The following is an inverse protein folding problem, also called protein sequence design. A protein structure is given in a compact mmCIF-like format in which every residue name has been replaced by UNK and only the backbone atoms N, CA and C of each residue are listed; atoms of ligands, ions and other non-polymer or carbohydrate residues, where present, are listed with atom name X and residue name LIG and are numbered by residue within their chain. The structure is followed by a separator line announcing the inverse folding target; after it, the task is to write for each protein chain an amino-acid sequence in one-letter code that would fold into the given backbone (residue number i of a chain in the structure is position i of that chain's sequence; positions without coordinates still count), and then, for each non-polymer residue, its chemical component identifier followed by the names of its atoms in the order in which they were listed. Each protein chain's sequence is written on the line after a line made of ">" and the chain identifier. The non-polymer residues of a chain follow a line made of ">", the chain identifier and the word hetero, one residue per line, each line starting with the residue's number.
data_IF_235532262232
#
_entry.id   IF_235532262232
#
_cell.length_a   1.000
_cell.length_b   1.000
_cell.length_c   1.000
_cell.angle_alpha   90.00
_cell.angle_beta   90.00
_cell.angle_gamma   90.00
#
_symmetry.space_group_name_H-M   'P 1'
#
loop_
_entity.id
_entity.type
_entity.pdbx_description
1 polymer ?
#
# COMPACT_ATOMS: atom_id res chain seq x y z
N UNK A 1 15.43 -10.40 17.01
CA UNK A 1 15.65 -11.06 15.34
C UNK A 1 15.60 -9.90 14.54
N UNK A 2 16.59 -9.79 13.95
CA UNK A 2 17.23 -8.80 13.02
C UNK A 2 16.83 -9.40 11.79
N UNK A 3 16.42 -8.75 10.27
CA UNK A 3 15.96 -8.98 9.61
C UNK A 3 15.94 -8.20 8.67
N UNK A 4 16.40 -8.20 7.48
CA UNK A 4 16.17 -7.28 6.52
C UNK A 4 15.07 -7.79 5.28
N UNK A 5 13.94 -6.70 4.98
CA UNK A 5 12.74 -7.03 3.96
C UNK A 5 13.73 -7.21 2.72
N UNK A 6 12.94 -7.71 1.82
CA UNK A 6 12.93 -7.85 0.50
C UNK A 6 12.99 -6.52 -0.37
N UNK A 7 12.67 -5.69 0.21
CA UNK A 7 11.93 -3.96 -0.19
C UNK A 7 13.22 -3.02 0.13
N UNK A 8 14.63 -3.77 1.00
CA UNK A 8 15.41 -3.19 1.38
C UNK A 8 15.44 -2.46 2.62
N UNK A 9 14.46 -2.69 3.64
CA UNK A 9 14.36 -1.92 4.87
C UNK A 9 14.50 -2.72 6.01
N UNK A 10 14.96 -2.36 7.17
CA UNK A 10 15.48 -3.23 8.35
C UNK A 10 14.24 -3.56 8.94
N UNK A 11 13.98 -5.28 9.59
CA UNK A 11 13.02 -5.06 10.83
C UNK A 11 13.96 -5.75 11.77
N UNK A 12 13.24 -5.08 13.17
CA UNK A 12 14.06 -5.25 14.36
C UNK A 12 12.76 -5.92 15.35
N UNK A 13 12.67 -7.41 15.57
CA UNK A 13 11.81 -7.22 16.95
C UNK A 13 12.63 -7.80 18.13
N UNK A 14 11.83 -7.01 19.12
CA UNK A 14 12.67 -7.38 20.25
C UNK A 14 11.24 -8.22 20.60
N UNK A 15 12.21 -9.38 21.35
CA UNK A 15 11.35 -10.80 22.18
C UNK A 15 11.06 -10.25 23.66
N UNK A 16 11.50 -9.15 24.10
CA UNK A 16 11.19 -9.66 25.67
C UNK A 16 10.14 -7.84 25.62
N UNK A 17 10.08 -6.96 24.77
CA UNK A 17 8.83 -6.10 24.56
C UNK A 17 7.60 -6.15 23.79
N UNK A 18 8.32 -7.46 23.15
CA UNK A 18 7.27 -7.57 21.85
C UNK A 18 7.27 -6.29 20.77
N UNK A 19 7.92 -5.63 20.78
CA UNK A 19 7.96 -4.24 20.21
C UNK A 19 8.70 -4.27 18.73
N UNK A 20 8.32 -3.89 17.62
CA UNK A 20 8.37 -4.09 15.87
C UNK A 20 9.00 -2.85 15.77
N UNK A 21 10.41 -2.94 15.65
CA UNK A 21 11.70 -1.74 15.24
C UNK A 21 11.35 -1.58 13.39
N UNK A 22 10.67 -0.83 12.53
CA UNK A 22 10.88 -0.92 10.80
C UNK A 22 11.79 0.39 11.07
N UNK A 23 12.69 0.18 9.85
CA UNK A 23 13.66 1.66 9.53
C UNK A 23 13.72 1.27 7.92
N UNK A 24 13.54 2.63 7.22
CA UNK A 24 13.56 2.65 6.00
C UNK A 24 14.56 1.87 4.97
N UNK A 25 14.61 1.79 3.86
CA UNK A 25 16.53 1.57 3.44
C UNK A 25 16.93 3.05 3.62
N UNK A 26 18.27 2.77 3.85
CA UNK A 26 19.39 3.81 3.66
C UNK A 26 19.21 4.76 2.58
N UNK A 27 19.38 3.94 1.53
CA UNK A 27 18.49 5.03 0.06
C UNK A 27 17.65 5.77 -0.08
N UNK A 28 16.57 5.32 1.16
CA UNK A 28 15.20 6.26 1.45
C UNK A 28 14.36 5.62 0.31
N UNK A 29 14.64 4.90 -0.44
CA UNK A 29 14.04 4.08 -1.69
C UNK A 29 13.70 2.52 -1.46
N UNK A 30 12.22 2.41 -2.15
CA UNK A 30 11.94 0.59 -1.68
C UNK A 30 12.62 0.13 -2.74
N UNK A 31 12.69 -1.37 -3.11
CA UNK A 31 13.11 -1.79 -4.25
C UNK A 31 11.90 -2.69 -4.34
N UNK A 32 11.99 -2.86 -5.99
CA UNK A 32 10.71 -3.83 -6.57
C UNK A 32 10.99 -5.35 -5.76
N UNK A 33 10.01 -6.09 -6.41
CA UNK A 33 10.19 -7.54 -5.87
C UNK A 33 9.09 -8.46 -6.51
N UNK A 34 8.87 -9.89 -6.65
CA UNK A 34 8.45 -10.69 -7.06
C UNK A 34 7.79 -11.18 -5.76
N UNK A 35 6.73 -11.22 -5.47
CA UNK A 35 5.42 -11.96 -4.53
C UNK A 35 5.51 -13.27 -5.40
N UNK A 36 5.13 -14.31 -4.95
CA UNK A 36 5.33 -15.93 -5.45
C UNK A 36 3.63 -15.80 -5.26
N UNK A 37 3.31 -16.82 -5.43
CA UNK A 37 1.99 -17.75 -5.56
C UNK A 37 1.60 -18.23 -4.44
N UNK A 38 3.01 -18.92 -4.10
CA UNK A 38 3.36 -19.72 -2.23
C UNK A 38 2.84 -18.97 -1.16
N UNK A 39 3.14 -17.38 -1.86
CA UNK A 39 3.41 -16.22 -0.62
C UNK A 39 1.72 -15.90 -0.66
N UNK A 40 1.02 -15.95 -1.43
CA UNK A 40 0.27 -14.84 -1.62
C UNK A 40 -1.30 -15.31 -0.88
N UNK A 41 -1.53 -16.62 -0.30
CA UNK A 41 -2.41 -16.81 0.56
C UNK A 41 -2.21 -16.35 2.42
N UNK A 42 -1.19 -15.82 2.41
CA UNK A 42 -1.31 -15.25 3.20
C UNK A 42 -0.93 -13.62 3.98
N UNK A 43 -1.25 -13.17 2.59
CA UNK A 43 -1.34 -11.75 2.22
C UNK A 43 -2.06 -10.91 1.53
N UNK A 44 -2.69 -12.12 0.74
CA UNK A 44 -3.97 -11.51 -0.29
C UNK A 44 -5.09 -10.14 -0.30
N UNK A 45 -5.46 -10.17 1.36
CA UNK A 45 -5.91 -9.39 1.56
C UNK A 45 -5.10 -7.81 1.67
N UNK A 46 -3.80 -7.97 1.88
CA UNK A 46 -2.83 -6.76 1.60
C UNK A 46 -2.24 -6.65 0.96
N UNK A 47 -2.51 -7.26 -0.53
CA UNK A 47 -2.31 -6.99 -2.12
C UNK A 47 -2.50 -5.71 -2.24
N UNK A 48 -4.12 -4.86 -2.37
CA UNK A 48 -4.37 -3.74 -2.53
C UNK A 48 -3.07 -2.46 -1.87
N UNK A 49 -2.81 -2.25 -0.63
CA UNK A 49 -1.51 -1.74 0.19
C UNK A 49 -0.28 -1.47 -0.29
N UNK A 50 -0.23 -3.05 -0.13
CA UNK A 50 1.64 -3.89 -0.64
C UNK A 50 1.70 -3.17 -2.64
N UNK A 51 0.24 -2.80 -3.59
CA UNK A 51 0.47 -1.77 -5.28
C UNK A 51 0.77 -0.74 -4.64
N UNK A 52 0.14 -0.30 -3.36
CA UNK A 52 0.96 1.83 -3.23
C UNK A 52 2.31 1.37 -2.65
N UNK A 53 2.97 0.49 -2.07
CA UNK A 53 3.98 0.37 -1.85
C UNK A 53 5.17 0.31 -3.44
N UNK A 54 3.93 -0.58 -3.85
CA UNK A 54 4.93 -1.29 -5.31
C UNK A 54 4.85 -0.30 -5.97
N UNK A 55 3.96 0.73 -6.21
CA UNK A 55 4.04 2.16 -7.27
C UNK A 55 5.05 3.22 -7.00
N UNK A 56 5.71 3.35 -5.30
CA UNK A 56 6.89 4.21 -4.80
C UNK A 56 8.23 2.73 -4.65
N UNK A 57 8.22 2.10 -5.09
CA UNK A 57 9.63 1.55 -5.29
C UNK A 57 10.05 1.59 -6.62
N UNK A 58 11.34 1.15 -6.87
CA UNK A 58 12.23 1.05 -7.94
C UNK A 58 11.90 -0.06 -8.29
N UNK A 59 11.67 -0.28 -10.05
CA UNK A 59 11.71 -0.90 -10.41
C UNK A 59 10.16 -1.96 -10.50
N UNK A 60 10.29 -2.95 -11.10
CA UNK A 60 8.79 -3.79 -11.36
C UNK A 60 8.69 -4.66 -10.17
N UNK A 61 7.22 -4.94 -9.75
CA UNK A 61 7.11 -5.80 -8.90
C UNK A 61 5.97 -6.60 -9.73
N UNK A 62 5.91 -7.66 -9.02
CA UNK A 62 4.98 -8.51 -9.49
C UNK A 62 4.35 -9.43 -8.52
N UNK A 63 2.91 -9.75 -8.60
CA UNK A 63 2.21 -10.57 -7.29
C UNK A 63 2.02 -11.53 -8.35
N UNK A 64 2.17 -12.87 -8.47
CA UNK A 64 1.57 -13.91 -8.39
C UNK A 64 0.92 -14.83 -8.44
N UNK A 65 -0.22 -15.10 -9.07
CA UNK A 65 -1.41 -16.26 -8.15
C UNK A 65 -2.29 -15.36 -7.34
N UNK A 66 -2.68 -14.24 -7.80
CA UNK A 66 -3.57 -13.27 -7.19
C UNK A 66 -5.41 -13.42 -8.04
N UNK A 67 -5.38 -14.21 -8.43
CA UNK A 67 -6.84 -14.41 -9.10
C UNK A 67 -8.14 -14.47 -8.17
N UNK A 68 -7.45 -14.58 -6.33
CA UNK A 68 -8.89 -14.96 -6.06
C UNK A 68 -9.36 -13.63 -5.65
N UNK A 69 -8.06 -12.56 -5.69
CA UNK A 69 -8.51 -11.20 -5.46
C UNK A 69 -10.12 -10.34 -6.61
N UNK A 70 -10.35 -11.15 -7.57
CA UNK A 70 -11.59 -11.17 -8.31
C UNK A 70 -12.81 -11.33 -7.51
N UNK A 71 -12.78 -12.22 -6.72
CA UNK A 71 -14.07 -12.85 -5.74
C UNK A 71 -14.27 -12.42 -4.61
N UNK A 72 -13.62 -11.13 -4.17
CA UNK A 72 -13.40 -10.52 -2.68
C UNK A 72 -14.80 -9.26 -2.71
N UNK A 73 -14.86 -7.96 -1.78
CA UNK A 73 -16.00 -7.55 -1.53
C UNK A 73 -16.20 -7.03 -3.13
N UNK A 74 -14.92 -6.50 -3.56
CA UNK A 74 -15.03 -5.90 -5.26
C UNK A 74 -14.12 -6.59 -6.14
N UNK A 75 -14.08 -6.82 -7.58
CA UNK A 75 -13.10 -7.36 -8.33
C UNK A 75 -11.63 -6.55 -7.94
N UNK A 76 -10.99 -6.84 -6.88
CA UNK A 76 -9.95 -6.32 -5.82
C UNK A 76 -9.05 -6.00 -7.89
N UNK A 77 -8.89 -6.27 -7.72
CA UNK A 77 -7.93 -6.59 -9.19
C UNK A 77 -8.03 -5.82 -10.25
N UNK A 78 -9.31 -5.31 -10.78
CA UNK A 78 -9.75 -4.23 -11.43
C UNK A 78 -9.78 -2.87 -11.14
N UNK A 79 -10.19 -2.82 -9.59
CA UNK A 79 -10.57 -1.65 -8.99
C UNK A 79 -9.37 -1.28 -8.61
N UNK A 80 -8.17 -1.84 -8.24
CA UNK A 80 -6.48 -1.49 -8.07
C UNK A 80 -5.87 -0.85 -9.33
N UNK A 81 -6.29 -1.92 -10.63
CA UNK A 81 -5.81 -0.75 -11.68
C UNK A 81 -6.38 0.35 -12.17
N UNK A 82 -7.63 0.27 -11.93
CA UNK A 82 -8.71 1.55 -12.52
C UNK A 82 -8.00 2.35 -11.34
N UNK A 83 -8.06 2.40 -9.73
CA UNK A 83 -8.67 3.53 -9.37
C UNK A 83 -6.74 4.18 -8.74
N UNK A 84 -5.97 3.10 -8.64
CA UNK A 84 -4.68 3.70 -8.21
C UNK A 84 -3.91 4.11 -9.80
N UNK A 85 -4.41 3.71 -11.21
CA UNK A 85 -3.87 3.82 -12.12
C UNK A 85 -4.63 5.48 -12.93
N UNK A 86 -5.49 5.85 -12.10
CA UNK A 86 -6.25 7.29 -12.16
C UNK A 86 -5.22 8.13 -11.06
N UNK A 87 -4.36 7.66 -10.20
CA UNK A 87 -3.62 8.49 -9.04
C UNK A 87 -2.34 8.36 -9.90
N UNK A 88 -2.11 7.91 -11.42
CA UNK A 88 -1.28 8.18 -12.11
C UNK A 88 -0.17 6.63 -11.49
N UNK A 89 -0.55 5.93 -11.12
CA UNK A 89 0.21 4.14 -10.55
C UNK A 89 0.06 3.46 -11.78
N UNK A 90 1.68 2.81 -12.69
CA UNK A 90 1.64 2.07 -13.79
C UNK A 90 1.03 0.41 -13.08
N UNK A 91 0.11 0.29 -13.22
CA UNK A 91 -0.48 -0.96 -12.85
C UNK A 91 -1.30 -1.59 -13.50
N UNK A 92 -1.11 -3.10 -13.90
CA UNK A 92 -1.65 -4.02 -15.24
C UNK A 92 -1.85 -5.34 -14.52
N UNK A 93 -2.93 -5.57 -15.00
CA UNK A 93 -3.51 -7.18 -14.28
C UNK A 93 -3.01 -8.03 -15.81
N UNK A 94 -2.49 -8.88 -15.84
CA UNK A 94 -2.25 -10.16 -16.61
C UNK A 94 -2.80 -11.56 -16.20
N UNK A 95 -3.65 -11.73 -16.79
CA UNK A 95 -4.17 -13.01 -16.32
C UNK A 95 -4.32 -13.21 -14.97
N UNK A 96 -3.30 -14.29 -14.04
CA UNK A 96 -3.86 -14.24 -12.54
C UNK A 96 -2.59 -13.24 -11.76
N UNK A 97 -1.97 -12.37 -12.63
CA UNK A 97 -0.91 -11.65 -12.26
C UNK A 97 -1.15 -10.23 -11.95
N UNK A 98 -0.53 -9.81 -11.05
CA UNK A 98 -0.59 -8.21 -11.11
C UNK A 98 0.83 -7.51 -11.17
N UNK A 99 1.01 -6.57 -12.37
CA UNK A 99 2.58 -6.02 -12.42
C UNK A 99 2.25 -4.70 -12.36
N UNK A 100 3.07 -4.57 -11.47
CA UNK A 100 3.47 -2.71 -11.21
C UNK A 100 4.73 -2.12 -11.32
N UNK A 101 4.85 -1.15 -12.34
CA UNK A 101 5.86 -0.60 -12.64
C UNK A 101 6.07 0.86 -11.65
N UNK A 102 6.64 0.63 -10.54
CA UNK A 102 7.09 1.73 -9.97
C UNK A 102 8.44 2.52 -10.49
N UNK A 103 8.29 4.39 -9.84
CA UNK A 103 9.34 5.10 -9.94
C UNK A 103 9.67 5.72 -9.05
N UNK A 104 10.76 5.46 -8.37
CA UNK A 104 11.42 6.38 -7.31
C UNK A 104 11.36 7.54 -7.65
N UNK A 105 10.78 8.32 -6.25
CA UNK A 105 11.29 9.93 -7.11
C UNK A 105 9.85 10.73 -7.62
N UNK A 106 8.94 9.50 -7.85
CA UNK A 106 7.59 9.72 -9.01
C UNK A 106 6.23 10.08 -7.76
N UNK A 107 5.95 11.17 -7.50
CA UNK A 107 4.66 10.66 -7.04
C UNK A 107 3.71 10.54 -7.87
N UNK A 108 2.74 9.86 -6.76
CA UNK A 108 1.29 9.86 -7.22
C UNK A 108 0.45 11.02 -7.24
N UNK A 109 -0.80 11.23 -8.04
CA UNK A 109 -1.94 12.18 -8.35
C UNK A 109 -2.92 12.07 -7.27
N UNK A 110 -2.87 13.11 -6.65
CA UNK A 110 -4.02 13.67 -5.87
C UNK A 110 -5.20 13.32 -7.04
N UNK A 111 -6.56 12.89 -6.66
CA UNK A 111 -7.84 12.95 -7.64
C UNK A 111 -8.90 11.83 -7.08
N UNK A 112 -10.23 12.51 -7.75
CA UNK A 112 -11.20 11.55 -7.40
C UNK A 112 -10.99 10.30 -7.42
N UNK A 113 -11.78 9.01 -6.16
CA UNK A 113 -11.18 7.46 -6.28
C UNK A 113 -12.75 7.40 -5.95
N UNK A 114 -13.00 6.44 -6.30
CA UNK A 114 -13.87 5.14 -5.66
C UNK A 114 -13.57 3.91 -5.09
N UNK A 115 -13.90 3.76 -3.97
CA UNK A 115 -13.57 2.29 -3.26
C UNK A 115 -14.79 1.46 -3.64
N UNK A 116 -15.41 1.05 -4.49
CA UNK A 116 -16.39 0.50 -4.63
C UNK A 116 -16.90 -0.67 -3.71
N UNK A 117 -17.10 0.35 -2.39
CA UNK A 117 -18.03 0.13 -1.45
C UNK A 117 -16.68 -1.61 -0.75
N UNK A 118 -15.81 -1.29 -0.98
CA UNK A 118 -14.82 -2.27 -0.47
C UNK A 118 -13.54 -1.71 0.58
N UNK A 119 -13.40 -1.63 1.67
CA UNK A 119 -13.05 -1.09 2.27
C UNK A 119 -11.23 -1.12 2.46
N UNK A 120 -11.24 -2.66 1.91
CA UNK A 120 -9.07 -2.07 2.27
C UNK A 120 -8.75 -1.89 0.20
N UNK A 121 -9.70 -1.06 -0.65
CA UNK A 121 -9.74 -0.24 -1.77
C UNK A 121 -9.36 1.21 -1.04
N UNK A 122 -10.46 1.67 -0.26
CA UNK A 122 -10.57 2.75 0.70
C UNK A 122 -9.53 2.94 1.38
N UNK A 123 -8.96 2.14 2.37
CA UNK A 123 -8.09 2.55 3.13
C UNK A 123 -6.53 2.57 2.27
N UNK A 124 -6.30 1.35 1.31
CA UNK A 124 -5.12 1.45 -0.03
C UNK A 124 -5.34 2.93 -0.62
N UNK A 125 -6.29 3.49 -1.07
CA UNK A 125 -6.93 4.76 -1.36
C UNK A 125 -5.89 6.26 -0.55
N UNK A 126 -6.43 6.05 0.41
CA UNK A 126 -6.24 6.64 2.07
C UNK A 126 -4.52 6.92 2.18
N UNK A 127 -4.38 5.99 2.24
CA UNK A 127 -2.53 5.47 1.80
C UNK A 127 -1.80 6.36 0.68
N UNK A 128 -2.64 5.85 -0.45
CA UNK A 128 -1.65 6.35 -1.63
C UNK A 128 -1.96 7.90 -1.27
N UNK A 129 -3.14 8.41 -1.04
CA UNK A 129 -3.31 10.08 -0.86
C UNK A 129 -1.95 10.70 0.02
N UNK A 130 -1.50 10.30 0.99
CA UNK A 130 -0.23 10.97 1.42
C UNK A 130 1.10 10.82 0.83
N UNK A 131 1.10 9.91 0.14
CA UNK A 131 2.25 10.48 -0.74
C UNK A 131 1.88 11.11 -3.09
N UNK A 132 0.94 11.55 -2.73
CA UNK A 132 0.03 11.95 -3.53
C UNK A 132 0.61 13.53 -3.78
N UNK A 133 0.63 14.60 -4.91
CA UNK A 133 0.54 15.83 -5.08
C UNK A 133 -1.48 16.22 -5.58
N UNK A 134 -0.95 16.46 -4.74
CA UNK A 134 -2.56 17.26 -5.08
C UNK A 134 -3.74 16.69 -3.35
N UNK A 135 -4.88 17.15 -3.40
CA UNK A 135 -6.01 16.18 -2.47
C UNK A 135 -6.44 14.70 -3.10
N UNK A 136 -7.00 13.90 -2.78
CA UNK A 136 -7.46 12.87 -2.88
C UNK A 136 -8.80 12.61 -2.75
N UNK A 137 -10.14 12.92 -2.79
CA UNK A 137 -11.54 12.54 -2.96
C UNK A 137 -11.64 11.00 -3.06
N UNK A 138 -12.38 9.95 -1.60
CA UNK A 138 -12.50 9.29 -1.68
C UNK A 138 -14.00 9.03 -1.46
N UNK A 139 -14.50 7.78 -2.89
CA UNK A 139 -16.15 8.03 -2.73
C UNK A 139 -16.24 6.60 -2.04
N UNK A 140 -17.28 6.36 -1.80
CA UNK A 140 -17.32 4.85 -0.74
C UNK A 140 -16.70 4.71 0.77
N UNK A 141 -16.14 5.66 1.58
CA UNK A 141 -15.81 5.61 2.58
C UNK A 141 -16.37 4.94 3.48
N UNK A 142 -17.52 4.57 3.34
CA UNK A 142 -18.22 4.04 4.42
C UNK A 142 -18.28 2.76 4.83
N UNK A 143 -17.76 2.25 3.59
CA UNK A 143 -16.65 0.18 4.05
C UNK A 143 -15.94 0.51 5.14
N UNK A 144 -15.11 1.43 5.20
CA UNK A 144 -14.26 1.19 6.16
C UNK A 144 -14.22 0.82 7.55
N UNK A 145 -15.86 1.43 8.07
CA UNK A 145 -16.84 0.93 9.42
C UNK A 145 -16.87 -0.30 9.02
N UNK A 146 -16.93 -0.92 8.33
CA UNK A 146 -17.28 -2.33 8.26
C UNK A 146 -16.05 -3.01 8.70
N UNK A 147 -15.07 -2.87 8.86
CA UNK A 147 -13.33 -3.38 9.11
C UNK A 147 -12.67 -2.81 9.93
N UNK A 148 -12.59 -1.07 10.24
CA UNK A 148 -11.71 -0.66 10.85
C UNK A 148 -12.33 0.47 10.74
N UNK A 149 -13.68 0.92 11.77
CA UNK A 149 -14.40 1.87 11.85
C UNK A 149 -13.66 3.52 12.56
N UNK A 150 -12.05 3.35 13.46
CA UNK A 150 -11.47 4.07 13.84
C UNK A 150 -9.98 4.48 12.95
N UNK A 151 -10.20 3.64 11.71
CA UNK A 151 -9.09 3.95 10.77
C UNK A 151 -8.57 5.29 10.87
N UNK A 152 -9.59 6.57 9.88
CA UNK A 152 -9.35 8.26 9.74
C UNK A 152 -8.39 8.57 10.52
N UNK A 153 -9.11 8.08 12.27
CA UNK A 153 -8.54 8.86 13.30
C UNK A 153 -6.49 8.19 13.75
N UNK A 154 -6.98 6.94 13.52
CA UNK A 154 -5.59 6.15 13.72
C UNK A 154 -4.55 6.80 12.83
N UNK A 155 -4.86 7.04 11.38
CA UNK A 155 -4.42 7.66 10.65
C UNK A 155 -3.64 9.18 10.81
N UNK A 156 -4.72 9.70 11.44
CA UNK A 156 -4.70 11.28 11.66
C UNK A 156 -3.41 11.25 12.75
N UNK A 157 -3.74 10.36 13.64
CA UNK A 157 -2.87 10.57 14.68
C UNK A 157 -1.11 10.05 14.59
N UNK A 158 -1.02 9.15 13.63
CA UNK A 158 0.06 8.78 12.68
C UNK A 158 1.17 10.00 12.25
N UNK A 159 0.21 10.78 11.67
CA UNK A 159 0.52 12.30 10.78
C UNK A 159 1.53 13.16 11.73
N UNK A 160 0.11 13.23 12.86
CA UNK A 160 0.42 14.50 13.89
C UNK A 160 1.89 14.27 14.66
N UNK A 161 2.21 12.72 15.02
CA UNK A 161 2.87 12.27 15.79
C UNK A 161 4.35 12.02 14.80
N UNK A 162 4.85 12.42 13.38
CA UNK A 162 5.41 12.28 12.62
C UNK A 162 5.93 13.79 12.36
N UNK A 163 4.67 15.11 12.65
CA UNK A 163 5.33 16.28 12.65
C UNK A 163 5.81 17.16 13.50
N UNK A 164 5.68 16.09 15.07
CA UNK A 164 6.32 16.44 16.20
C UNK A 164 7.65 16.18 16.09
N UNK A 165 8.59 15.51 15.47
CA UNK A 165 9.57 14.79 16.10
C UNK A 165 10.71 15.01 14.71
N UNK A 166 10.18 15.94 13.52
CA UNK A 166 11.03 17.02 12.65
C UNK A 166 11.11 18.07 12.94
N UNK A 167 10.92 19.13 14.15
CA UNK A 167 11.21 20.07 14.72
C UNK A 167 12.47 19.79 15.66
N UNK A 168 12.94 19.08 15.56
CA UNK A 168 14.58 19.19 16.81
C UNK A 168 15.85 18.63 16.17
N UNK A 169 16.10 20.01 14.96
CA UNK A 169 17.48 20.16 14.84
C UNK A 169 18.08 21.61 14.43
#
# INVERSE_FOLDING_TARGET
>A
MKGRTRRGGDLNHDPNSGDLTVRPPASGVLSATTVRSDEVPGLVDEVPVLVVAAACADGETIFEGVGELRFKESDRLATVESELGRMGAEVKVEGDRLVVRGRSGRRLRGTAVNAHHDHRIAMSCAVAGLVADGPTDISGWNAVATSYPTFAEHLAALLDAGSTMGSGV
#
